data_IF_663686924795
#
_entry.id   IF_663686924795
#
_cell.length_a   1.000
_cell.length_b   1.000
_cell.length_c   1.000
_cell.angle_alpha   90.00
_cell.angle_beta   90.00
_cell.angle_gamma   90.00
#
_symmetry.space_group_name_H-M   'P 1'
#
loop_
_entity.id
_entity.type
_entity.pdbx_description
1 polymer ?
#
# COMPACT_ATOMS: atom_id res chain seq x y z
N UNK A 1 -0.22 3.18 -13.98
CA UNK A 1 0.27 4.68 -14.67
C UNK A 1 -0.88 5.16 -15.61
N UNK A 2 -1.64 5.95 -15.24
CA UNK A 2 -3.04 6.52 -16.18
C UNK A 2 -2.61 7.91 -16.21
N UNK A 3 -2.26 8.58 -14.68
CA UNK A 3 -1.86 9.93 -14.43
C UNK A 3 -1.34 10.91 -15.37
N UNK A 4 -0.46 10.14 -16.68
CA UNK A 4 0.37 10.16 -17.52
C UNK A 4 -0.66 10.55 -18.61
N UNK A 5 -1.75 10.73 -18.69
CA UNK A 5 -2.49 10.78 -20.03
C UNK A 5 -3.42 11.65 -19.98
N UNK A 6 -4.40 11.76 -18.85
CA UNK A 6 -5.53 13.02 -18.56
C UNK A 6 -5.18 14.29 -18.51
N UNK A 7 -3.65 14.63 -18.31
CA UNK A 7 -3.35 16.05 -17.96
C UNK A 7 -2.13 16.89 -18.98
N UNK A 8 -2.97 17.87 -19.46
CA UNK A 8 -2.43 18.64 -20.44
C UNK A 8 -0.60 18.66 -19.66
N UNK A 9 0.53 18.99 -20.82
CA UNK A 9 2.09 18.80 -20.45
C UNK A 9 2.61 19.61 -19.16
N UNK A 10 1.87 20.73 -18.69
CA UNK A 10 2.05 21.39 -17.63
C UNK A 10 2.03 20.87 -16.15
N UNK A 11 1.16 20.44 -16.07
CA UNK A 11 0.20 19.12 -14.70
C UNK A 11 0.94 18.16 -14.34
N UNK A 12 1.80 17.51 -15.02
CA UNK A 12 2.15 16.03 -14.92
C UNK A 12 2.97 16.07 -14.18
N UNK A 13 3.79 16.76 -13.65
CA UNK A 13 4.61 16.69 -12.23
C UNK A 13 3.89 16.52 -11.27
N UNK A 14 2.59 17.88 -11.18
CA UNK A 14 1.76 17.41 -10.17
C UNK A 14 1.30 16.19 -9.85
N UNK A 15 0.55 16.03 -10.78
CA UNK A 15 -0.01 14.52 -10.93
C UNK A 15 0.99 13.26 -10.74
N UNK A 16 2.31 13.22 -10.95
CA UNK A 16 3.51 12.14 -10.61
C UNK A 16 3.63 12.39 -8.92
N UNK A 17 3.68 13.45 -8.62
CA UNK A 17 4.24 13.82 -6.91
C UNK A 17 2.92 13.32 -6.12
N UNK A 18 2.05 13.58 -6.61
CA UNK A 18 0.65 13.34 -6.31
C UNK A 18 0.53 11.47 -5.85
N UNK A 19 0.83 10.69 -6.95
CA UNK A 19 0.67 9.59 -6.86
C UNK A 19 1.99 8.86 -5.84
N UNK A 20 3.10 9.55 -5.71
CA UNK A 20 4.31 9.70 -5.03
C UNK A 20 3.94 9.02 -3.65
N UNK A 21 3.14 10.65 -3.46
CA UNK A 21 3.53 10.98 -1.99
C UNK A 21 1.72 10.10 -1.34
N UNK A 22 1.15 9.50 -2.46
CA UNK A 22 -0.32 8.48 -2.14
C UNK A 22 0.76 7.06 -1.81
N UNK A 23 1.33 6.91 -2.59
CA UNK A 23 2.01 5.66 -2.15
C UNK A 23 3.20 5.17 -1.03
N UNK A 24 3.56 6.62 -0.75
CA UNK A 24 4.60 6.91 0.41
C UNK A 24 3.69 6.33 1.50
N UNK A 25 2.29 7.40 1.50
CA UNK A 25 1.66 7.48 2.65
C UNK A 25 1.25 6.28 2.87
N UNK A 26 0.25 5.49 1.79
CA UNK A 26 0.06 4.02 2.49
C UNK A 26 0.72 3.42 2.43
N UNK A 27 2.00 3.22 2.10
CA UNK A 27 3.14 2.17 2.85
C UNK A 27 3.25 2.56 4.28
N UNK A 28 3.43 4.18 4.66
CA UNK A 28 3.49 4.33 6.21
C UNK A 28 2.96 3.25 7.10
N UNK A 29 1.37 4.13 6.46
CA UNK A 29 -0.05 3.86 7.02
C UNK A 29 -0.44 2.27 7.22
N UNK A 30 -0.30 1.33 6.44
CA UNK A 30 -0.36 -0.06 6.48
C UNK A 30 0.85 -1.04 7.34
N UNK A 31 2.44 -0.20 6.95
CA UNK A 31 3.06 -0.92 8.49
C UNK A 31 2.60 -0.92 9.53
N UNK A 32 2.08 0.25 10.23
CA UNK A 32 1.67 0.89 11.44
C UNK A 32 0.46 0.11 12.05
N UNK A 33 -0.27 -0.18 10.93
CA UNK A 33 -1.53 -0.86 10.90
C UNK A 33 -0.95 -2.30 11.62
N UNK A 34 0.11 -3.18 10.57
CA UNK A 34 0.33 -4.21 10.38
C UNK A 34 1.27 -4.17 11.61
N UNK A 35 2.01 -3.45 12.53
CA UNK A 35 2.84 -3.67 13.58
C UNK A 35 1.91 -3.58 14.90
N UNK A 36 0.84 -2.80 14.66
CA UNK A 36 -0.41 -2.59 15.67
C UNK A 36 -1.24 -3.94 16.06
N UNK A 37 -1.57 -4.38 15.18
CA UNK A 37 -2.53 -5.55 14.78
C UNK A 37 -1.30 -7.02 15.24
N UNK A 38 -0.03 -7.04 15.04
CA UNK A 38 0.41 -8.11 15.37
C UNK A 38 1.05 -7.78 16.92
N UNK A 39 1.57 -6.61 17.07
CA UNK A 39 1.51 -6.63 18.87
C UNK A 39 1.04 -6.62 19.56
N UNK A 40 -0.19 -6.08 19.21
CA UNK A 40 -1.86 -6.09 20.46
C UNK A 40 -2.14 -7.73 20.05
N UNK A 41 -2.40 -8.98 18.68
CA UNK A 41 -2.71 -10.05 18.59
C UNK A 41 -1.48 -11.12 19.50
N UNK A 42 -0.18 -10.85 19.49
CA UNK A 42 0.97 -11.51 20.15
C UNK A 42 0.66 -11.16 21.59
N UNK A 43 0.98 -10.06 22.21
CA UNK A 43 0.72 -9.51 23.31
C UNK A 43 -0.69 -10.67 24.22
N UNK A 44 -1.73 -10.75 23.30
CA UNK A 44 -2.96 -11.00 23.77
C UNK A 44 -2.81 -13.00 24.05
N UNK A 45 -2.23 -13.48 22.69
CA UNK A 45 -1.81 -14.69 23.06
C UNK A 45 -0.47 -15.30 23.87
N UNK A 46 0.40 -13.93 24.15
CA UNK A 46 1.39 -14.29 25.16
C UNK A 46 1.11 -14.15 26.60
N UNK A 47 -0.20 -13.26 26.71
CA UNK A 47 -0.74 -13.03 27.99
C UNK A 47 -1.06 -14.81 28.69
N UNK A 48 -1.12 -15.87 28.11
CA UNK A 48 -1.33 -16.88 28.30
C UNK A 48 -0.22 -17.77 29.51
N UNK A 49 0.94 -17.15 29.20
CA UNK A 49 2.20 -17.97 29.70
C UNK A 49 3.39 -16.86 29.51
N UNK A 50 3.42 -15.98 29.14
CA UNK A 50 4.25 -14.37 29.90
C UNK A 50 3.44 -13.39 29.83
N UNK A 51 4.06 -12.20 31.03
CA UNK A 51 2.93 -11.23 31.06
C UNK A 51 3.78 -10.34 29.98
N UNK A 52 4.02 -10.19 28.77
CA UNK A 52 4.50 -9.03 28.01
C UNK A 52 3.47 -8.21 27.33
N UNK A 53 4.04 -6.96 27.71
CA UNK A 53 3.09 -5.87 27.26
C UNK A 53 3.14 -5.55 25.58
N UNK A 54 2.49 -5.10 24.64
CA UNK A 54 2.56 -4.48 23.29
C UNK A 54 3.61 -3.77 23.14
N UNK A 55 4.22 -2.94 24.16
CA UNK A 55 5.49 -2.17 24.00
C UNK A 55 6.85 -2.81 23.95
N UNK A 56 6.80 -3.75 24.74
CA UNK A 56 8.09 -4.79 25.16
C UNK A 56 8.33 -5.19 24.00
N UNK A 57 7.14 -5.49 22.97
CA UNK A 57 7.57 -6.35 21.44
C UNK A 57 7.68 -5.83 20.94
N UNK A 58 7.36 -4.59 20.45
CA UNK A 58 8.02 -3.37 19.49
C UNK A 58 9.06 -2.94 19.97
N UNK A 59 9.54 -2.96 21.13
CA UNK A 59 10.88 -2.45 20.82
C UNK A 59 11.80 -3.68 21.27
N UNK A 60 11.88 -4.93 21.73
CA UNK A 60 12.83 -5.77 21.79
C UNK A 60 12.80 -6.56 20.64
N UNK A 61 11.61 -6.66 19.67
CA UNK A 61 11.17 -7.50 18.71
C UNK A 61 11.29 -9.39 19.03
N UNK A 62 10.88 -10.24 18.22
CA UNK A 62 10.78 -11.40 18.52
C UNK A 62 12.47 -12.23 19.57
N UNK A 63 13.58 -11.40 18.77
CA UNK A 63 14.93 -12.07 19.75
C UNK A 63 14.79 -11.66 20.81
N UNK A 64 14.37 -9.98 21.40
CA UNK A 64 13.91 -9.85 22.59
C UNK A 64 13.45 -10.14 23.78
N UNK A 65 12.26 -10.52 22.93
CA UNK A 65 11.20 -11.60 23.66
C UNK A 65 11.77 -13.23 23.75
N UNK A 66 12.08 -13.92 23.07
CA UNK A 66 12.99 -15.01 23.31
C UNK A 66 14.04 -15.05 24.60
N UNK A 67 14.81 -13.82 24.30
CA UNK A 67 15.82 -14.14 25.44
C UNK A 67 15.14 -13.53 27.08
N UNK A 68 13.73 -12.83 26.93
CA UNK A 68 12.68 -13.05 27.85
C UNK A 68 11.95 -14.20 28.34
N UNK A 69 11.75 -14.62 27.72
CA UNK A 69 11.12 -16.05 27.71
C UNK A 69 11.87 -16.97 28.03
N UNK A 70 11.67 -17.69 29.29
CA UNK A 70 12.45 -19.51 29.25
C UNK A 70 12.26 -20.35 27.93
N UNK A 71 13.01 -21.26 27.67
CA UNK A 71 13.38 -21.99 26.51
C UNK A 71 12.58 -22.64 26.33
N UNK A 72 11.61 -23.50 27.63
CA UNK A 72 10.63 -24.15 27.30
C UNK A 72 9.47 -23.66 27.02
N UNK A 73 9.11 -22.42 26.70
CA UNK A 73 7.80 -21.62 26.21
C UNK A 73 8.20 -20.93 24.81
N UNK A 74 9.78 -21.05 24.19
CA UNK A 74 10.41 -20.74 23.01
C UNK A 74 9.64 -21.27 21.92
N UNK A 75 9.01 -22.59 21.85
CA UNK A 75 8.23 -23.08 20.64
C UNK A 75 7.16 -22.26 20.55
N UNK A 76 6.13 -22.22 21.79
CA UNK A 76 5.01 -21.61 21.89
C UNK A 76 4.57 -20.24 21.89
N UNK A 77 5.74 -19.60 21.74
CA UNK A 77 6.10 -18.36 21.39
C UNK A 77 6.10 -18.05 19.55
N UNK A 78 7.05 -18.91 19.32
CA UNK A 78 6.53 -19.27 18.02
C UNK A 78 5.70 -19.55 17.13
N UNK A 79 4.79 -20.34 17.60
CA UNK A 79 3.37 -20.93 17.14
C UNK A 79 2.60 -19.38 17.59
N UNK A 80 2.38 -19.23 18.64
CA UNK A 80 1.67 -17.52 18.58
C UNK A 80 2.10 -16.36 17.82
N UNK A 81 3.44 -16.35 17.12
CA UNK A 81 3.94 -15.32 16.77
C UNK A 81 3.47 -15.66 15.12
N UNK A 82 3.82 -16.70 14.94
CA UNK A 82 3.29 -17.21 13.82
C UNK A 82 1.49 -17.09 12.94
N UNK A 83 0.76 -17.31 14.31
CA UNK A 83 -0.63 -17.31 13.97
C UNK A 83 -1.23 -15.76 14.23
N UNK A 84 -0.06 -14.91 15.16
CA UNK A 84 -0.52 -13.61 15.03
C UNK A 84 -0.14 -12.77 12.88
N UNK A 85 0.64 -13.62 12.76
CA UNK A 85 1.07 -13.52 11.36
C UNK A 85 -0.03 -13.97 10.50
N UNK A 86 -0.61 -14.80 10.67
CA UNK A 86 -1.55 -15.54 9.75
C UNK A 86 -3.23 -14.31 9.97
N UNK A 87 -3.14 -13.72 11.04
CA UNK A 87 -4.10 -12.56 11.27
C UNK A 87 -3.68 -11.47 10.88
N UNK A 88 -2.86 -10.95 10.64
CA UNK A 88 -2.06 -10.02 9.44
C UNK A 88 -2.48 -10.13 8.36
N UNK A 89 -1.91 -11.25 7.86
CA UNK A 89 -1.89 -11.55 6.24
C UNK A 89 -3.52 -11.48 6.15
N UNK A 90 -4.41 -12.11 6.91
CA UNK A 90 -5.86 -11.66 6.49
C UNK A 90 -6.61 -10.44 6.56
N UNK A 91 -6.15 -9.60 7.30
CA UNK A 91 -6.47 -8.22 7.34
C UNK A 91 -5.61 -7.73 6.10
N UNK A 92 -4.97 -8.20 5.74
CA UNK A 92 -4.11 -7.90 4.36
C UNK A 92 -4.74 -7.77 3.23
N UNK A 93 -5.48 -9.20 3.17
CA UNK A 93 -6.08 -10.13 2.15
C UNK A 93 -7.41 -9.09 1.86
N UNK A 94 -8.27 -8.87 3.23
CA UNK A 94 -9.17 -8.33 3.40
C UNK A 94 -9.03 -6.95 2.11
N UNK A 95 -7.69 -6.01 2.97
CA UNK A 95 -7.61 -5.23 2.38
C UNK A 95 -7.53 -4.97 0.74
N UNK A 96 -6.65 -6.26 0.82
CA UNK A 96 -6.81 -6.30 -1.31
C UNK A 96 -7.92 -6.62 -2.01
N UNK A 97 -8.65 -7.21 -1.23
CA UNK A 97 -9.87 -7.42 -2.75
C UNK A 97 -11.24 -6.36 -1.99
N UNK A 98 -10.77 -5.41 -0.77
CA UNK A 98 -11.48 -3.63 -0.98
C UNK A 98 -11.17 -2.89 -2.44
N UNK A 99 -9.58 -3.16 -2.03
CA UNK A 99 -8.54 -2.24 -2.88
C UNK A 99 -9.19 -2.41 -4.48
N UNK A 100 -9.79 -3.65 -4.88
CA UNK A 100 -10.29 -4.29 -6.07
C UNK A 100 -11.47 -3.64 -6.42
N UNK A 101 -12.28 -4.20 -5.35
CA UNK A 101 -13.36 -2.60 -5.38
C UNK A 101 -13.40 -1.50 -5.46
N UNK A 102 -12.40 -0.82 -5.26
CA UNK A 102 -11.19 0.91 -5.22
C UNK A 102 -11.02 0.79 -6.44
N UNK A 103 -10.60 -0.02 -7.42
CA UNK A 103 -9.82 -0.03 -8.72
C UNK A 103 -11.07 -0.28 -9.40
N UNK A 104 -12.08 -1.01 -9.29
CA UNK A 104 -13.35 -1.27 -10.14
C UNK A 104 -14.44 0.41 -10.31
N UNK A 105 -14.22 0.81 -9.37
CA UNK A 105 -15.18 2.17 -8.93
C UNK A 105 -14.04 3.41 -9.73
N UNK A 106 -13.16 2.71 -10.14
CA UNK A 106 -12.37 3.73 -10.97
C UNK A 106 -12.92 4.17 -12.26
N UNK A 107 -13.11 5.30 -12.50
CA UNK A 107 -13.73 5.81 -13.66
C UNK A 107 -12.60 5.15 -14.93
N UNK A 108 -12.65 4.20 -15.64
CA UNK A 108 -12.11 3.68 -16.81
C UNK A 108 -12.15 5.09 -17.80
N UNK A 109 -10.81 5.88 -17.26
CA UNK A 109 -10.72 7.25 -18.21
C UNK A 109 -9.39 6.37 -19.41
N UNK A 110 -10.23 6.09 -20.64
CA UNK A 110 -10.00 5.84 -21.83
C UNK A 110 -9.38 6.56 -22.29
N UNK A 111 -7.99 6.51 -22.62
CA UNK A 111 -6.79 7.39 -23.30
C UNK A 111 -7.34 7.83 -24.65
N UNK A 112 -7.98 7.16 -25.47
CA UNK A 112 -8.00 6.87 -26.61
C UNK A 112 -8.63 8.13 -27.53
N UNK A 113 -9.34 8.79 -26.73
CA UNK A 113 -10.10 10.14 -27.32
C UNK A 113 -9.60 11.15 -28.01
N UNK A 114 -8.30 11.87 -27.15
CA UNK A 114 -7.67 13.24 -27.67
C UNK A 114 -6.78 12.79 -28.51
N UNK A 115 -6.26 11.38 -29.43
CA UNK A 115 -5.11 11.88 -30.83
C UNK A 115 -5.56 12.20 -31.79
N UNK A 116 -7.24 12.48 -31.69
CA UNK A 116 -7.96 12.33 -32.72
C UNK A 116 -8.11 14.29 -33.29
N UNK A 117 -7.95 15.17 -32.14
CA UNK A 117 -7.96 16.74 -32.15
C UNK A 117 -6.66 17.07 -32.83
N UNK A 118 -5.64 16.71 -32.08
CA UNK A 118 -3.87 17.40 -32.43
C UNK A 118 -3.69 17.02 -33.86
N UNK A 119 -4.46 16.15 -34.43
CA UNK A 119 -3.88 15.47 -35.73
C UNK A 119 -5.19 17.05 -36.55
N UNK A 120 -6.06 16.96 -36.32
CA UNK A 120 -6.61 17.82 -37.00
C UNK A 120 -6.10 19.93 -37.64
N UNK A 121 -5.69 20.08 -36.25
CA UNK A 121 -4.70 21.03 -36.36
C UNK A 121 -3.86 20.86 -36.94
N UNK A 122 -2.65 19.97 -36.65
CA UNK A 122 -1.56 20.23 -37.76
C UNK A 122 -1.57 19.42 -39.07
N UNK A 123 -2.66 19.01 -39.96
CA UNK A 123 -3.06 19.08 -41.06
C UNK A 123 -3.56 20.08 -41.62
N UNK A 124 -4.46 20.89 -41.19
CA UNK A 124 -4.69 22.38 -41.47
C UNK A 124 -3.91 23.23 -41.52
N UNK A 125 -2.94 23.42 -40.55
CA UNK A 125 -1.90 24.15 -40.51
C UNK A 125 -0.62 24.16 -41.68
N UNK A 126 -0.63 22.14 -42.28
CA UNK A 126 0.20 22.04 -43.00
C UNK A 126 -0.63 22.46 -45.01
N UNK A 127 -1.35 22.09 -45.00
CA UNK A 127 -2.73 22.72 -46.32
C UNK A 127 -2.62 23.88 -46.31
N UNK A 128 -2.41 24.92 -45.63
CA UNK A 128 -2.63 26.31 -45.34
C UNK A 128 -1.09 27.01 -45.82
N UNK A 129 -0.29 26.58 -45.79
CA UNK A 129 1.35 26.73 -45.73
C UNK A 129 2.17 25.88 -46.81
N UNK A 130 0.81 25.43 -48.23
CA UNK A 130 1.40 24.83 -49.17
C UNK A 130 0.74 25.67 -50.45
N UNK A 131 -0.05 26.15 -50.35
CA UNK A 131 -0.95 27.05 -51.16
C UNK A 131 -0.63 28.38 -50.96
N UNK A 132 0.10 28.82 -50.34
CA UNK A 132 0.71 30.12 -50.46
C UNK A 132 2.33 30.43 -50.88
#
# INVERSE_FOLDING_TARGET
MAAQTVLPRNQVSIGASLVIFAQTLSGAIFVSVGTNVLDGELAKRLSAFARVTPKQIESAGLTGLLKTIPEKFHKETLTAYNDSLHVCFRVALIMACLAILGALAMEWASVKKEVVETKKESDNEAEEKSVA
#
